data_IF_397737641017
#
_entry.id   IF_397737641017
#
_cell.length_a   1.000
_cell.length_b   1.000
_cell.length_c   1.000
_cell.angle_alpha   90.00
_cell.angle_beta   90.00
_cell.angle_gamma   90.00
#
_symmetry.space_group_name_H-M   'P 1'
#
loop_
_entity.id
_entity.type
_entity.pdbx_description
1 polymer ?
#
# COMPACT_ATOMS: atom_id res chain seq x y z
N UNK A 1 -33.45 15.26 11.73
CA UNK A 1 -33.26 14.23 11.01
C UNK A 1 -32.06 14.35 9.63
N UNK A 2 -31.15 13.95 9.25
CA UNK A 2 -30.53 12.93 10.12
C UNK A 2 -28.87 12.57 9.85
N UNK A 3 -28.72 12.53 11.04
CA UNK A 3 -27.10 12.42 11.23
C UNK A 3 -25.83 12.90 10.27
N UNK A 4 -25.26 13.42 10.91
CA UNK A 4 -23.63 13.83 10.88
C UNK A 4 -22.78 12.49 10.79
N UNK A 5 -22.56 12.03 9.29
CA UNK A 5 -21.46 10.99 9.45
C UNK A 5 -20.54 11.24 8.97
N UNK A 6 -19.61 11.97 10.22
CA UNK A 6 -18.55 12.31 10.28
C UNK A 6 -17.46 11.11 10.67
N UNK A 7 -17.18 10.28 9.80
CA UNK A 7 -16.41 8.68 10.12
C UNK A 7 -15.11 9.83 9.68
N UNK A 8 -14.14 10.51 10.52
CA UNK A 8 -12.93 10.52 10.36
C UNK A 8 -11.70 9.08 10.15
N UNK A 9 -12.16 8.48 8.88
CA UNK A 9 -10.76 7.57 9.11
C UNK A 9 -10.09 8.36 9.12
N UNK A 10 -9.05 7.96 10.31
CA UNK A 10 -7.83 7.58 11.05
C UNK A 10 -7.61 6.46 10.29
N UNK A 11 -7.36 6.22 9.37
CA UNK A 11 -6.98 5.23 8.77
C UNK A 11 -5.20 5.12 8.60
N UNK A 12 -4.62 5.13 9.79
CA UNK A 12 -3.25 4.86 9.72
C UNK A 12 -2.96 3.23 9.13
N UNK A 13 -2.46 3.34 7.84
CA UNK A 13 -2.05 2.47 7.00
C UNK A 13 -1.34 1.17 8.36
N UNK A 14 -1.57 0.41 9.02
CA UNK A 14 -0.72 -0.23 9.35
C UNK A 14 -0.60 -1.90 9.04
N UNK A 15 0.29 -1.74 7.84
CA UNK A 15 0.90 -2.99 7.16
C UNK A 15 1.51 -3.93 7.91
N UNK A 16 0.80 -4.71 8.15
CA UNK A 16 1.38 -5.99 8.89
C UNK A 16 1.87 -7.20 8.19
N UNK A 17 2.86 -6.63 7.43
CA UNK A 17 3.67 -7.39 6.56
C UNK A 17 4.29 -9.02 7.06
N UNK A 18 3.48 -10.13 7.17
CA UNK A 18 4.73 -11.06 7.07
C UNK A 18 5.14 -11.77 5.97
N UNK A 19 6.42 -10.90 6.14
CA UNK A 19 7.33 -11.76 5.09
C UNK A 19 7.95 -12.75 4.96
N UNK A 20 8.18 -13.27 3.92
CA UNK A 20 9.21 -14.72 3.87
C UNK A 20 9.87 -14.47 2.67
N UNK A 21 11.21 -14.47 3.01
CA UNK A 21 12.24 -14.23 1.95
C UNK A 21 12.96 -15.48 1.53
N UNK A 22 13.16 -15.56 0.00
CA UNK A 22 13.22 -16.48 -0.51
C UNK A 22 14.12 -16.15 -1.88
N UNK A 23 15.90 -16.56 -1.26
CA UNK A 23 16.88 -16.07 -2.35
C UNK A 23 18.56 -16.30 -1.77
N UNK A 24 18.76 -17.45 -2.49
CA UNK A 24 20.80 -17.98 -2.04
C UNK A 24 21.20 -17.15 -1.04
N UNK A 25 21.81 -17.92 -0.29
CA UNK A 25 22.99 -18.63 0.36
C UNK A 25 24.23 -17.75 1.17
N UNK A 26 24.06 -16.58 1.23
CA UNK A 26 25.07 -15.55 2.18
C UNK A 26 24.19 -15.85 3.81
N UNK A 27 25.21 -15.94 4.48
CA UNK A 27 24.51 -15.55 5.77
C UNK A 27 24.70 -13.92 6.19
N UNK A 28 24.70 -13.15 5.24
CA UNK A 28 25.06 -11.62 5.54
C UNK A 28 23.01 -11.39 5.20
N UNK A 29 22.89 -10.60 6.09
CA UNK A 29 21.40 -9.64 5.38
C UNK A 29 21.27 -8.71 4.71
N UNK A 30 19.95 -8.95 4.24
CA UNK A 30 19.48 -8.02 2.65
C UNK A 30 20.35 -6.73 2.56
N UNK A 31 21.04 -6.31 1.83
CA UNK A 31 21.85 -4.59 1.62
C UNK A 31 21.11 -4.33 0.90
N UNK A 32 21.71 -2.75 0.54
CA UNK A 32 21.15 -2.24 -0.87
C UNK A 32 22.25 -2.70 -1.92
N UNK A 33 21.54 -2.42 -3.16
CA UNK A 33 22.17 -3.64 -4.47
C UNK A 33 21.56 -5.07 -4.70
N UNK A 34 20.96 -5.10 -3.39
CA UNK A 34 20.86 -6.73 -3.66
C UNK A 34 19.41 -7.09 -3.97
N UNK A 35 18.83 -8.11 -5.25
CA UNK A 35 17.75 -8.51 -5.76
C UNK A 35 17.40 -9.23 -4.47
N UNK A 36 16.19 -9.15 -3.85
CA UNK A 36 15.47 -9.62 -2.92
C UNK A 36 14.01 -10.30 -3.62
N UNK A 37 13.48 -11.50 -3.34
CA UNK A 37 12.05 -11.98 -3.63
C UNK A 37 11.58 -12.19 -2.18
N UNK A 38 10.55 -11.72 -2.07
CA UNK A 38 9.43 -11.34 -0.68
C UNK A 38 8.08 -11.80 -0.94
N UNK A 39 7.66 -12.56 -0.14
CA UNK A 39 6.47 -13.20 -0.31
C UNK A 39 5.43 -12.10 1.45
N UNK A 40 4.65 -11.23 0.92
CA UNK A 40 3.59 -10.39 1.47
C UNK A 40 2.13 -10.42 2.15
N UNK A 41 2.33 -10.07 2.97
CA UNK A 41 0.72 -9.44 3.20
C UNK A 41 0.51 -8.09 4.09
N UNK A 42 -0.01 -7.70 3.11
CA UNK A 42 -0.70 -6.03 4.03
C UNK A 42 -1.66 -6.23 4.82
N UNK A 43 -2.36 -5.81 5.38
CA UNK A 43 -3.58 -5.91 6.43
C UNK A 43 -3.48 -3.87 6.56
N UNK A 44 -4.33 -3.76 7.05
CA UNK A 44 -5.03 -2.42 7.90
C UNK A 44 -5.01 -2.61 9.09
N UNK A 45 -5.13 -1.59 9.99
CA UNK A 45 -5.26 -1.74 11.19
C UNK A 45 -6.54 -2.99 11.94
N UNK A 46 -7.50 -3.24 10.57
CA UNK A 46 -8.60 -3.60 11.71
C UNK A 46 -8.70 -4.87 11.52
N UNK A 47 -7.21 -5.61 10.62
CA UNK A 47 -7.39 -6.88 10.20
C UNK A 47 -7.57 -6.96 8.86
N UNK A 48 -8.00 -6.70 8.24
CA UNK A 48 -8.74 -6.58 6.80
C UNK A 48 -7.12 -6.70 6.35
N UNK A 49 -7.12 -8.15 5.07
CA UNK A 49 -6.12 -8.19 3.98
C UNK A 49 -6.73 -7.43 3.25
N UNK A 50 -5.84 -6.12 3.00
CA UNK A 50 -5.89 -4.74 1.83
C UNK A 50 -4.81 -5.53 0.39
N UNK A 51 -3.88 -6.31 0.61
CA UNK A 51 -3.18 -6.79 -0.41
C UNK A 51 -2.19 -7.76 0.00
N UNK A 52 -2.05 -9.11 -0.72
CA UNK A 52 -1.32 -10.48 -0.68
C UNK A 52 -0.54 -11.10 -1.69
N UNK A 53 0.67 -11.36 -1.28
CA UNK A 53 1.46 -12.15 -2.50
C UNK A 53 0.83 -14.01 -2.30
N UNK A 54 0.06 -13.79 -1.66
CA UNK A 54 -0.13 -15.43 -1.08
C UNK A 54 -0.90 -15.98 -2.55
N UNK A 55 -0.43 -17.32 -3.05
CA UNK A 55 -0.81 -17.65 -4.48
C UNK A 55 -0.88 -17.46 -5.46
N UNK A 56 0.17 -16.26 -5.52
CA UNK A 56 0.88 -15.53 -6.45
C UNK A 56 2.64 -15.02 -6.36
N UNK A 57 3.37 -15.01 -7.35
CA UNK A 57 4.44 -15.37 -7.30
C UNK A 57 4.84 -13.73 -6.61
N UNK A 58 5.87 -14.37 -5.56
CA UNK A 58 6.70 -13.15 -4.46
C UNK A 58 6.65 -12.05 -5.31
N UNK A 59 7.01 -10.97 -5.03
CA UNK A 59 7.20 -9.13 -5.37
C UNK A 59 9.34 -9.75 -5.52
N UNK A 60 9.46 -9.40 -6.61
CA UNK A 60 11.00 -9.08 -6.71
C UNK A 60 11.38 -7.65 -7.05
N UNK A 61 12.43 -6.75 -6.10
CA UNK A 61 13.19 -5.72 -6.34
C UNK A 61 14.60 -5.78 -5.40
N UNK A 62 15.09 -4.41 -6.46
CA UNK A 62 16.79 -4.53 -5.89
C UNK A 62 15.82 -2.99 -4.30
N UNK A 63 16.59 -3.86 -3.41
CA UNK A 63 17.07 -2.78 -1.96
C UNK A 63 17.87 -1.50 -2.70
N UNK A 64 17.62 -0.22 -2.18
CA UNK A 64 17.77 0.72 -2.44
C UNK A 64 17.37 1.73 -3.94
N UNK A 65 16.45 1.34 -4.67
CA UNK A 65 15.92 1.94 -6.23
C UNK A 65 14.81 2.12 -5.56
N UNK A 66 13.87 2.60 -4.88
CA UNK A 66 12.61 2.78 -4.54
C UNK A 66 11.68 2.45 -5.12
N UNK A 67 11.66 1.11 -5.60
CA UNK A 67 10.60 0.39 -5.95
C UNK A 67 9.22 0.31 -5.44
N UNK A 68 9.49 0.18 -4.32
CA UNK A 68 8.30 0.09 -3.16
C UNK A 68 8.51 0.54 -2.22
N UNK A 69 7.33 1.19 -1.50
CA UNK A 69 7.39 1.57 0.00
C UNK A 69 8.55 1.90 0.47
N UNK A 70 9.21 2.92 1.12
CA UNK A 70 10.31 3.44 2.15
C UNK A 70 10.08 2.15 3.29
N UNK A 71 9.17 2.12 3.97
CA UNK A 71 9.21 1.16 5.30
C UNK A 71 9.21 0.14 4.70
N UNK A 72 8.54 -0.67 3.74
CA UNK A 72 8.82 -1.88 3.60
C UNK A 72 10.21 -2.52 2.78
N UNK A 73 11.23 -1.64 2.53
CA UNK A 73 12.61 -1.65 1.65
C UNK A 73 13.50 -2.03 3.33
N UNK A 74 12.80 -0.61 4.31
CA UNK A 74 13.78 -0.34 5.25
C UNK A 74 12.91 -1.86 6.21
N UNK A 75 12.31 -2.51 6.25
CA UNK A 75 11.88 -3.39 6.53
C UNK A 75 12.81 -4.97 6.51
N UNK A 76 12.77 -4.82 5.13
CA UNK A 76 13.61 -5.73 4.35
C UNK A 76 14.86 -5.85 4.27
N UNK A 77 15.49 -4.48 4.71
CA UNK A 77 16.91 -4.35 5.16
C UNK A 77 17.35 -5.36 5.76
N UNK A 78 18.56 -5.92 6.06
CA UNK A 78 18.73 -6.72 7.19
C UNK A 78 18.54 -8.02 6.96
N UNK A 79 17.24 -8.56 6.74
CA UNK A 79 16.56 -9.19 7.17
C UNK A 79 17.59 -10.63 6.31
N UNK A 80 17.22 -11.92 6.86
CA UNK A 80 17.97 -12.89 6.44
C UNK A 80 17.19 -13.75 5.31
N UNK A 81 17.65 -14.92 4.45
CA UNK A 81 16.76 -15.92 3.81
C UNK A 81 15.83 -16.89 4.83
N UNK A 82 14.57 -17.09 4.57
CA UNK A 82 13.97 -17.64 5.23
C UNK A 82 13.24 -16.88 6.52
N UNK A 83 13.91 -15.71 7.29
CA UNK A 83 13.24 -14.98 8.04
C UNK A 83 11.86 -14.49 7.71
N UNK A 84 11.06 -14.56 8.90
CA UNK A 84 9.78 -13.80 8.70
C UNK A 84 9.71 -12.48 10.04
N UNK A 85 9.31 -11.36 9.71
CA UNK A 85 8.78 -10.56 10.21
C UNK A 85 7.84 -9.54 10.05
N UNK A 86 7.32 -9.13 11.20
CA UNK A 86 6.11 -8.26 10.84
C UNK A 86 6.43 -6.69 11.10
N UNK A 87 6.37 -5.67 10.84
CA UNK A 87 6.40 -4.57 10.47
C UNK A 87 4.95 -3.97 10.97
N UNK A 88 5.04 -2.37 11.11
CA UNK A 88 3.99 -1.31 11.44
C UNK A 88 4.60 -0.23 10.38
N UNK A 89 4.09 -0.27 8.88
CA UNK A 89 4.48 1.09 8.41
C UNK A 89 3.88 2.26 8.91
N UNK A 90 4.55 3.62 9.29
CA UNK A 90 3.42 4.80 9.55
C UNK A 90 2.94 4.95 8.00
N UNK A 91 2.02 6.09 7.52
CA UNK A 91 1.69 6.63 6.35
C UNK A 91 2.84 7.35 5.85
N UNK A 92 3.39 8.27 6.38
CA UNK A 92 4.35 8.99 5.90
C UNK A 92 5.70 7.79 5.05
N UNK A 93 5.90 6.96 5.81
CA UNK A 93 6.75 5.72 4.77
C UNK A 93 5.62 4.87 4.02
N UNK A 94 4.52 4.94 3.96
CA UNK A 94 3.84 4.48 3.26
C UNK A 94 3.40 4.79 1.98
N UNK A 95 2.30 5.14 1.57
CA UNK A 95 1.17 5.91 0.56
C UNK A 95 1.34 7.16 0.92
N UNK A 96 1.56 7.83 1.97
CA UNK A 96 1.55 9.31 2.43
C UNK A 96 0.47 9.27 3.13
N UNK A 97 -0.14 10.84 3.27
CA UNK A 97 -1.42 11.27 4.34
C UNK A 97 -2.43 11.51 3.67
N UNK A 98 -4.08 10.88 3.62
CA UNK A 98 -4.65 12.05 3.11
C UNK A 98 -4.85 13.15 2.39
N UNK A 99 -4.73 13.14 1.57
CA UNK A 99 -4.23 14.48 0.96
C UNK A 99 -6.01 15.21 0.40
N UNK A 100 -6.31 16.46 1.31
CA UNK A 100 -7.30 16.96 1.24
C UNK A 100 -7.66 17.47 -0.38
N UNK A 101 -6.19 17.73 -1.09
CA UNK A 101 -5.96 18.68 -2.45
C UNK A 101 -6.57 17.52 -3.81
N UNK A 102 -6.50 15.92 -3.46
CA UNK A 102 -6.90 14.72 -3.81
C UNK A 102 -8.64 14.41 -3.93
N UNK A 103 -9.35 15.49 -3.02
CA UNK A 103 -10.53 15.28 -3.11
C UNK A 103 -10.94 16.52 -4.20
N UNK A 104 -11.78 15.96 -4.70
CA UNK A 104 -12.93 16.69 -5.95
C UNK A 104 -13.93 16.88 -5.92
N UNK A 105 -14.51 18.08 -5.85
CA UNK A 105 -16.13 18.20 -5.45
C UNK A 105 -16.82 18.55 -6.84
N UNK A 106 -17.08 17.25 -8.23
CA UNK A 106 -17.87 17.19 -9.05
C UNK A 106 -19.21 17.75 -9.11
N UNK A 107 -19.88 18.26 -10.15
CA UNK A 107 -20.78 19.16 -10.28
C UNK A 107 -21.61 17.79 -11.05
N UNK A 108 -22.73 17.63 -10.92
CA UNK A 108 -23.65 16.04 -11.79
C UNK A 108 -23.36 16.64 -13.02
N UNK A 109 -23.82 17.81 -13.10
CA UNK A 109 -23.62 18.45 -14.92
C UNK A 109 -22.36 18.23 -15.68
N UNK A 110 -21.29 17.34 -14.63
CA UNK A 110 -19.94 17.25 -15.57
C UNK A 110 -20.14 15.97 -15.58
N UNK A 111 -21.14 14.65 -15.28
CA UNK A 111 -21.55 13.96 -15.03
C UNK A 111 -22.13 13.19 -16.73
N UNK A 112 -21.92 12.28 -17.69
CA UNK A 112 -22.92 12.01 -18.91
C UNK A 112 -24.16 11.89 -18.00
N UNK A 113 -25.13 12.24 -18.39
CA UNK A 113 -26.60 12.62 -18.27
C UNK A 113 -27.28 11.50 -18.35
N UNK A 114 -26.44 9.94 -18.81
CA UNK A 114 -27.00 8.76 -18.40
C UNK A 114 -26.58 8.06 -17.23
N UNK A 115 -25.54 8.81 -16.91
CA UNK A 115 -24.82 7.90 -15.35
C UNK A 115 -24.93 8.22 -14.00
N UNK A 116 -25.39 7.14 -13.40
CA UNK A 116 -26.04 7.26 -12.23
C UNK A 116 -24.62 6.82 -11.08
N UNK A 117 -23.72 7.74 -10.36
CA UNK A 117 -22.82 6.99 -9.51
C UNK A 117 -23.02 6.77 -8.04
N UNK A 118 -22.36 5.02 -7.99
CA UNK A 118 -22.66 4.89 -6.62
C UNK A 118 -21.54 5.13 -5.98
N UNK A 119 -21.92 4.68 -4.51
CA UNK A 119 -20.60 4.97 -3.77
C UNK A 119 -20.11 3.37 -3.57
N UNK A 120 -18.47 4.12 -3.55
CA UNK A 120 -17.75 2.81 -3.69
C UNK A 120 -17.13 2.72 -5.24
N UNK A 121 -18.28 2.88 -6.37
CA UNK A 121 -17.33 2.88 -7.34
C UNK A 121 -16.46 3.67 -7.83
N UNK A 122 -15.39 2.97 -8.49
CA UNK A 122 -14.45 3.61 -9.52
C UNK A 122 -14.72 4.35 -10.59
N UNK A 123 -14.48 5.65 -10.63
CA UNK A 123 -14.85 6.55 -12.10
C UNK A 123 -13.40 6.80 -12.50
N UNK A 124 -13.09 6.86 -13.80
CA UNK A 124 -12.15 7.91 -14.56
C UNK A 124 -12.74 8.97 -14.82
N UNK A 125 -12.00 10.00 -15.01
CA UNK A 125 -11.92 11.54 -15.43
C UNK A 125 -10.69 12.16 -16.02
N UNK A 126 -10.97 13.29 -16.64
CA UNK A 126 -9.81 14.32 -16.77
C UNK A 126 -10.04 15.37 -15.75
N UNK A 127 -9.10 15.41 -15.08
CA UNK A 127 -8.92 16.86 -14.45
C UNK A 127 -8.35 17.93 -15.41
N UNK A 128 -8.39 19.38 -14.96
CA UNK A 128 -7.68 20.61 -15.80
C UNK A 128 -5.97 19.78 -15.78
N UNK A 129 -5.19 19.19 -15.35
CA UNK A 129 -3.92 19.33 -15.13
C UNK A 129 -3.50 17.63 -15.89
N UNK A 130 -4.56 17.24 -16.12
CA UNK A 130 -4.67 16.08 -17.79
C UNK A 130 -4.63 14.99 -17.48
#
# INVERSE_FOLDING_TARGET
MIKKLLFILTSALVVTGMFSFVGCSSKAGAKDGDTVKVDYTLTLEDGTVYDTSSGKEPIEFIIGENKVIPGFEDAVRGMEVGETKTVTIPPEEGYGMPSANLVQVVEKSQLPADYTPVVGQYISGQSSDG
#
